data_IF_399532507013
#
_entry.id   IF_399532507013
#
_cell.length_a   1.000
_cell.length_b   1.000
_cell.length_c   1.000
_cell.angle_alpha   90.00
_cell.angle_beta   90.00
_cell.angle_gamma   90.00
#
_symmetry.space_group_name_H-M   'P 1'
#
loop_
_entity.id
_entity.type
_entity.pdbx_description
1 polymer ?
#
# COMPACT_ATOMS: atom_id res chain seq x y z
N UNK A 1 7.22 23.38 -28.00
CA UNK A 1 8.44 22.77 -27.06
C UNK A 1 7.28 21.73 -26.58
N UNK A 2 8.02 20.01 -27.05
CA UNK A 2 7.57 19.19 -26.26
C UNK A 2 8.27 18.78 -24.96
N UNK A 3 7.66 18.96 -23.70
CA UNK A 3 8.58 18.75 -22.43
C UNK A 3 8.49 17.07 -22.31
N UNK A 4 9.44 16.42 -22.80
CA UNK A 4 9.05 15.08 -22.61
C UNK A 4 10.15 14.55 -21.05
N UNK A 5 9.36 15.07 -20.15
CA UNK A 5 9.81 14.66 -18.83
C UNK A 5 10.17 13.02 -18.99
N UNK A 6 11.61 12.75 -18.44
CA UNK A 6 12.31 11.44 -18.58
C UNK A 6 11.97 11.48 -17.49
N UNK A 7 10.66 11.14 -16.73
CA UNK A 7 10.59 10.50 -15.47
C UNK A 7 11.68 9.06 -15.62
N UNK A 8 12.83 9.51 -14.47
CA UNK A 8 13.01 8.17 -14.15
C UNK A 8 12.32 7.34 -12.97
N UNK A 9 12.20 6.23 -13.68
CA UNK A 9 11.33 5.23 -13.19
C UNK A 9 12.40 4.79 -11.75
N UNK A 10 12.08 4.96 -10.72
CA UNK A 10 12.99 4.91 -9.59
C UNK A 10 12.72 3.01 -8.98
N UNK A 11 11.81 2.66 -9.02
CA UNK A 11 10.98 0.94 -9.14
C UNK A 11 9.58 0.93 -10.00
N UNK A 12 9.06 -0.43 -9.75
CA UNK A 12 8.02 -0.99 -9.96
C UNK A 12 7.44 -1.80 -8.97
N UNK A 13 5.92 -2.21 -8.62
CA UNK A 13 5.85 -3.25 -7.56
C UNK A 13 4.00 -3.46 -8.28
N UNK A 14 3.78 -4.68 -8.18
CA UNK A 14 2.92 -5.29 -8.47
C UNK A 14 2.24 -6.56 -7.57
N UNK A 15 1.29 -6.59 -7.12
CA UNK A 15 0.04 -7.35 -6.16
C UNK A 15 -0.78 -7.88 -6.69
N UNK A 16 -1.27 -8.72 -6.57
CA UNK A 16 -2.56 -9.40 -6.52
C UNK A 16 -2.83 -9.86 -5.25
N UNK A 17 -3.89 -10.02 -4.71
CA UNK A 17 -4.33 -10.54 -3.37
C UNK A 17 -5.75 -10.82 -3.53
N UNK A 18 -6.13 -11.80 -2.91
CA UNK A 18 -7.36 -12.62 -2.55
C UNK A 18 -8.15 -12.08 -1.83
N UNK A 19 -9.15 -12.27 -2.09
CA UNK A 19 -10.69 -11.61 -1.41
C UNK A 19 -10.92 -12.37 -0.24
N UNK A 20 -10.75 -13.53 -0.55
CA UNK A 20 -11.04 -14.62 0.47
C UNK A 20 -10.04 -14.80 1.43
N UNK A 21 -8.83 -14.99 1.39
CA UNK A 21 -8.12 -14.67 2.09
C UNK A 21 -7.90 -13.56 3.27
N UNK A 22 -8.34 -12.29 2.39
CA UNK A 22 -8.51 -11.15 3.43
C UNK A 22 -9.52 -11.33 4.35
N UNK A 23 -10.54 -11.67 4.09
CA UNK A 23 -12.32 -11.97 4.58
C UNK A 23 -11.50 -13.18 5.76
N UNK A 24 -10.74 -14.14 5.46
CA UNK A 24 -10.71 -15.06 6.75
C UNK A 24 -9.50 -14.59 7.58
N UNK A 25 -8.58 -13.92 6.99
CA UNK A 25 -7.90 -13.47 7.88
C UNK A 25 -8.54 -12.42 8.85
N UNK A 26 -9.31 -11.68 8.56
CA UNK A 26 -10.34 -10.81 9.75
C UNK A 26 -11.16 -11.37 10.57
N UNK A 27 -11.40 -12.07 10.08
CA UNK A 27 -12.83 -12.64 10.81
C UNK A 27 -11.89 -13.48 11.73
N UNK A 28 -10.51 -14.10 11.52
CA UNK A 28 -9.57 -14.78 12.41
C UNK A 28 -8.89 -14.14 13.46
N UNK A 29 -8.93 -12.96 13.53
CA UNK A 29 -7.88 -12.03 14.21
C UNK A 29 -8.50 -10.69 14.09
N UNK A 30 -9.70 -10.12 13.44
CA UNK A 30 -10.47 -9.05 13.88
C UNK A 30 -9.58 -7.37 14.05
N UNK A 31 -9.61 -6.92 14.61
CA UNK A 31 -8.71 -5.56 14.83
C UNK A 31 -7.62 -5.85 15.48
N UNK A 32 -6.67 -6.90 15.92
CA UNK A 32 -5.58 -7.21 15.64
C UNK A 32 -4.46 -6.89 14.46
N UNK A 33 -5.57 -7.84 13.25
CA UNK A 33 -4.90 -7.77 12.25
C UNK A 33 -5.29 -6.26 11.31
N UNK A 34 -6.70 -5.56 11.82
CA UNK A 34 -6.90 -4.41 11.02
C UNK A 34 -5.74 -3.62 11.47
N UNK A 35 -5.13 -3.17 12.59
CA UNK A 35 -4.74 -2.36 13.07
C UNK A 35 -2.87 -2.13 13.16
N UNK A 36 -2.72 -3.82 12.34
CA UNK A 36 -1.28 -3.95 12.13
C UNK A 36 -0.91 -3.68 10.69
N UNK A 37 -1.80 -3.33 10.03
CA UNK A 37 -1.76 -3.48 8.53
C UNK A 37 -2.19 -1.75 7.95
N UNK A 38 -3.33 -1.57 8.81
CA UNK A 38 -4.25 -0.93 7.85
C UNK A 38 -3.90 0.73 8.93
N UNK A 39 -3.81 1.88 8.46
CA UNK A 39 -3.97 3.36 8.99
C UNK A 39 -5.69 3.56 9.78
N UNK A 40 -5.75 4.49 10.84
CA UNK A 40 -7.21 4.71 11.32
C UNK A 40 -7.97 4.63 10.18
N UNK A 41 -7.41 5.84 9.43
CA UNK A 41 -8.45 6.50 8.27
C UNK A 41 -8.88 5.07 7.01
N UNK A 42 -7.59 4.48 6.83
CA UNK A 42 -8.34 3.46 6.41
C UNK A 42 -9.07 2.18 6.60
N UNK A 43 -9.11 1.92 8.04
CA UNK A 43 -9.84 1.61 8.53
C UNK A 43 -11.26 1.86 8.43
N UNK A 44 -11.29 2.99 8.66
CA UNK A 44 -12.55 4.20 8.97
C UNK A 44 -13.11 4.26 7.54
N UNK A 45 -12.21 4.10 6.80
CA UNK A 45 -12.69 4.94 5.27
C UNK A 45 -13.67 2.55 4.68
N UNK A 46 -12.73 1.71 4.87
CA UNK A 46 -13.50 0.60 4.42
C UNK A 46 -14.21 -0.06 5.31
N UNK A 47 -14.37 0.20 6.82
CA UNK A 47 -16.11 -0.08 6.86
C UNK A 47 -16.49 0.33 6.95
N UNK A 48 -17.40 1.94 6.12
CA UNK A 48 -18.30 2.37 5.74
C UNK A 48 -18.69 2.08 4.58
N UNK A 49 -18.26 1.01 3.59
CA UNK A 49 -18.44 0.78 2.47
C UNK A 49 -19.15 -0.54 2.91
N UNK A 50 -19.97 -0.97 1.52
CA UNK A 50 -21.12 -2.00 1.58
C UNK A 50 -20.41 -3.42 2.07
N UNK A 51 -19.83 -3.54 1.25
CA UNK A 51 -18.67 -5.00 1.39
C UNK A 51 -17.10 -4.60 1.68
N UNK A 52 -16.96 -4.29 2.95
CA UNK A 52 -15.22 -3.93 3.40
C UNK A 52 -14.42 -4.30 3.00
N UNK A 53 -14.17 -5.95 3.13
CA UNK A 53 -13.35 -6.93 2.88
C UNK A 53 -12.81 -6.48 1.40
N UNK A 54 -13.47 -6.30 -0.04
CA UNK A 54 -13.61 -5.79 -0.90
C UNK A 54 -12.29 -4.44 -1.04
N UNK A 55 -12.49 -3.68 -0.26
CA UNK A 55 -11.54 -2.33 0.26
C UNK A 55 -10.05 -2.83 0.96
N UNK A 56 -10.26 -3.63 1.98
CA UNK A 56 -8.77 -3.91 3.00
C UNK A 56 -8.57 -4.71 1.99
N UNK A 57 -8.92 -5.98 1.00
CA UNK A 57 -8.00 -6.77 0.40
C UNK A 57 -7.24 -5.48 -1.12
N UNK A 58 -8.41 -4.63 -1.99
CA UNK A 58 -7.06 -3.82 -2.14
C UNK A 58 -6.44 -2.84 -2.05
N UNK A 59 -6.57 -2.26 -0.83
CA UNK A 59 -5.78 -1.38 -0.17
C UNK A 59 -4.22 -2.66 0.37
N UNK A 60 -4.12 -4.03 0.48
CA UNK A 60 -3.42 -4.42 1.19
C UNK A 60 -2.85 -4.72 -0.30
N UNK A 61 -3.20 -4.81 -1.25
CA UNK A 61 -2.46 -5.12 -2.29
C UNK A 61 -2.50 -3.99 -3.08
N UNK A 62 -2.53 -2.88 -2.91
CA UNK A 62 -1.66 -1.47 -3.32
C UNK A 62 -0.63 -1.11 -2.44
N UNK A 63 -0.59 -1.49 -1.43
CA UNK A 63 0.55 -1.33 -0.25
C UNK A 63 1.97 -2.52 -0.32
N UNK A 64 1.38 -3.48 -0.87
CA UNK A 64 2.65 -4.80 -1.09
C UNK A 64 2.80 -4.02 -2.57
N UNK A 65 2.21 -3.73 -3.30
CA UNK A 65 2.64 -3.66 -4.71
C UNK A 65 3.96 -2.10 -4.56
N UNK A 66 2.95 -1.26 -3.66
CA UNK A 66 4.54 -0.05 -3.25
C UNK A 66 5.73 -0.28 -2.53
N UNK A 67 5.33 -1.29 -1.28
CA UNK A 67 6.73 -1.74 -0.83
C UNK A 67 7.83 -2.53 -1.45
N UNK A 68 6.83 -3.45 -2.91
CA UNK A 68 7.89 -4.08 -4.08
C UNK A 68 8.60 -2.83 -4.83
N UNK A 69 7.62 -1.92 -5.13
CA UNK A 69 8.15 -1.15 -6.00
C UNK A 69 9.12 0.28 -5.15
N UNK A 70 9.38 0.01 -3.59
CA UNK A 70 10.02 1.15 -2.72
C UNK A 70 11.72 0.17 -2.47
N UNK A 71 11.74 -1.33 -3.22
CA UNK A 71 12.64 -1.86 -2.83
C UNK A 71 13.01 -2.27 -1.45
N UNK A 72 11.77 -2.47 -0.17
CA UNK A 72 12.28 -2.01 0.80
C UNK A 72 12.09 -3.83 1.80
N UNK A 73 11.04 -4.70 0.56
CA UNK A 73 10.19 -5.85 1.07
C UNK A 73 9.70 -5.59 2.37
N UNK A 74 9.23 -7.03 2.92
CA UNK A 74 8.67 -7.07 4.34
C UNK A 74 9.61 -7.07 5.83
N UNK A 75 10.74 -6.31 5.03
CA UNK A 75 12.03 -6.20 6.28
C UNK A 75 11.94 -6.18 7.51
N UNK A 76 10.63 -5.40 8.19
CA UNK A 76 10.58 -5.17 9.54
C UNK A 76 9.28 -4.38 10.38
N UNK A 77 7.92 -4.85 9.55
CA UNK A 77 6.72 -4.65 9.91
C UNK A 77 6.17 -2.88 9.55
N UNK A 78 7.39 -2.09 9.73
CA UNK A 78 7.20 -0.35 9.90
C UNK A 78 6.24 0.21 8.32
N UNK A 79 6.52 -0.74 7.51
CA UNK A 79 6.03 0.00 6.06
C UNK A 79 4.49 -0.12 5.83
N UNK A 80 4.07 -1.01 6.71
CA UNK A 80 2.04 -1.10 6.30
C UNK A 80 1.70 0.07 6.59
N UNK A 81 1.74 0.98 8.14
CA UNK A 81 1.09 1.80 8.14
C UNK A 81 1.98 3.30 7.99
N UNK A 82 2.97 3.15 7.11
CA UNK A 82 4.00 4.36 6.48
C UNK A 82 3.01 4.60 5.14
N UNK A 83 2.50 2.93 4.63
CA UNK A 83 1.81 3.13 3.19
C UNK A 83 0.67 3.44 3.63
N UNK A 84 -0.21 4.57 2.96
CA UNK A 84 -1.79 4.56 3.65
C UNK A 84 -2.54 5.03 1.87
N UNK A 85 -3.12 4.37 1.38
CA UNK A 85 -4.25 4.54 0.48
C UNK A 85 -5.29 5.53 0.31
N UNK A 86 -5.06 6.34 0.59
CA UNK A 86 -5.87 7.66 0.59
C UNK A 86 -7.08 7.97 -0.55
N UNK A 87 -8.02 8.55 -0.03
CA UNK A 87 -9.31 8.79 -1.39
C UNK A 87 -9.56 10.08 -1.36
N UNK A 88 -9.83 11.29 -1.80
CA UNK A 88 -9.95 12.49 -2.11
C UNK A 88 -10.94 13.00 -2.72
N UNK A 89 -11.66 12.24 -3.67
CA UNK A 89 -12.21 12.41 -4.81
C UNK A 89 -11.41 11.85 -5.79
N UNK A 90 -11.44 11.39 -6.57
CA UNK A 90 -10.77 11.04 -7.56
C UNK A 90 -10.19 9.61 -7.55
N UNK A 91 -9.04 9.49 -8.65
CA UNK A 91 -8.27 8.20 -8.41
C UNK A 91 -7.83 7.69 -6.65
N UNK A 92 -7.64 6.62 -6.10
CA UNK A 92 -7.03 6.40 -4.91
C UNK A 92 -5.66 6.84 -5.22
N UNK A 93 -4.84 8.12 -4.29
CA UNK A 93 -3.40 8.32 -3.79
C UNK A 93 -2.83 7.15 -3.11
N UNK A 94 -1.01 7.60 -3.09
CA UNK A 94 -0.29 6.66 -2.13
C UNK A 94 0.02 7.55 -1.59
N UNK A 95 -0.17 7.79 -0.72
CA UNK A 95 0.03 8.70 1.11
C UNK A 95 1.55 7.76 1.82
N UNK A 96 2.87 8.15 1.50
CA UNK A 96 3.80 7.71 2.52
C UNK A 96 4.22 8.82 4.03
N UNK A 97 4.25 8.03 4.86
CA UNK A 97 4.69 8.68 6.34
C UNK A 97 5.49 8.26 6.70
N UNK A 98 6.14 8.79 8.02
CA UNK A 98 7.87 8.24 8.44
C UNK A 98 8.73 9.07 7.42
N UNK A 99 9.66 9.10 8.16
CA UNK A 99 11.42 9.72 7.73
C UNK A 99 12.28 8.77 7.30
N UNK A 100 11.47 7.45 7.01
CA UNK A 100 12.89 6.35 7.05
C UNK A 100 12.21 5.33 5.69
N UNK A 101 12.03 5.80 4.34
CA UNK A 101 11.44 5.02 3.18
C UNK A 101 12.77 5.31 2.62
N UNK A 102 13.91 4.42 2.73
CA UNK A 102 15.42 4.16 1.55
C UNK A 102 14.72 4.34 0.58
N UNK A 103 14.13 5.34 -0.17
CA UNK A 103 14.62 5.20 -1.85
C UNK A 103 16.09 4.31 -2.26
N UNK A 104 15.88 2.97 -2.62
CA UNK A 104 17.10 2.47 -2.68
C UNK A 104 16.79 2.90 -4.48
N UNK A 105 17.69 3.91 -4.91
CA UNK A 105 18.31 3.73 -6.90
C UNK A 105 19.07 3.49 -6.87
N UNK A 106 18.88 2.46 -7.62
CA UNK A 106 19.40 1.51 -8.67
C UNK A 106 20.35 2.46 -9.36
N UNK A 107 21.73 2.51 -8.83
CA UNK A 107 22.88 3.11 -9.81
C UNK A 107 22.44 2.10 -11.13
N UNK A 108 22.58 2.64 -12.41
CA UNK A 108 22.63 2.00 -13.75
C UNK A 108 23.61 1.11 -13.52
N UNK A 109 23.69 -0.16 -13.81
CA UNK A 109 24.34 -1.35 -14.01
C UNK A 109 25.58 -0.58 -15.26
N UNK A 110 26.73 -0.60 -15.41
CA UNK A 110 27.38 -0.15 -16.38
C UNK A 110 27.42 -1.55 -17.19
#
# INVERSE_FOLDING_TARGET
MRFVIMANIIGLGLDATDIGRITGTIERYGDRFLRRIFTDGEIAYCTRRRVPAIHFAGRFAAKEAAMKALGTGHSRGVLWRDCEVVRRGGPPQLQLHGSRIPMRSRSPKS
#
